data_IF_441246017042
#
_entry.id   IF_441246017042
#
_cell.length_a   1.000
_cell.length_b   1.000
_cell.length_c   1.000
_cell.angle_alpha   90.00
_cell.angle_beta   90.00
_cell.angle_gamma   90.00
#
_symmetry.space_group_name_H-M   'P 1'
#
loop_
_entity.id
_entity.type
_entity.pdbx_description
1 polymer ?
#
# COMPACT_ATOMS: atom_id res chain seq x y z
N UNK A 1 12.18 -5.13 -17.65
CA UNK A 1 11.00 -5.81 -17.13
C UNK A 1 9.51 -5.17 -17.06
N UNK A 2 8.64 -5.34 -17.23
CA UNK A 2 7.45 -4.86 -17.58
C UNK A 2 7.09 -4.69 -15.60
N UNK A 3 5.96 -3.16 -15.62
CA UNK A 3 5.30 -3.40 -14.41
C UNK A 3 3.51 -3.18 -14.93
N UNK A 4 3.13 -3.47 -14.25
CA UNK A 4 1.52 -3.46 -14.01
C UNK A 4 1.09 -2.55 -12.86
N UNK A 5 0.62 -1.58 -13.02
CA UNK A 5 -0.38 -0.36 -12.06
C UNK A 5 -1.66 -0.80 -11.75
N UNK A 6 -1.72 -0.40 -10.36
CA UNK A 6 -3.25 -0.58 -10.17
C UNK A 6 -3.52 1.01 -9.23
N UNK A 7 -4.27 1.58 -9.42
CA UNK A 7 -4.42 2.78 -8.94
C UNK A 7 -5.93 2.82 -8.68
N UNK A 8 -5.92 3.94 -7.62
CA UNK A 8 -7.59 4.76 -6.99
C UNK A 8 -7.25 5.14 -6.27
N UNK A 9 -8.65 5.48 -5.61
CA UNK A 9 -9.04 6.22 -4.26
C UNK A 9 -9.03 5.13 -3.12
N UNK A 10 -8.13 4.99 -1.95
CA UNK A 10 -8.58 4.13 -0.56
C UNK A 10 -8.67 5.11 0.37
N UNK A 11 -9.92 4.48 1.42
CA UNK A 11 -9.98 5.49 2.39
C UNK A 11 -8.83 5.20 3.12
N UNK A 12 -8.57 7.07 3.62
CA UNK A 12 -7.14 6.69 4.87
C UNK A 12 -7.27 5.77 5.92
N UNK A 13 -8.75 5.41 6.60
CA UNK A 13 -8.62 4.35 7.61
C UNK A 13 -7.82 3.09 7.16
N UNK A 14 -8.43 2.77 5.94
CA UNK A 14 -8.11 1.02 5.36
C UNK A 14 -6.49 0.70 5.22
N UNK A 15 -5.41 2.15 5.07
CA UNK A 15 -4.25 2.42 4.25
C UNK A 15 -3.19 1.41 5.48
N UNK A 16 -3.50 1.65 6.55
CA UNK A 16 -2.47 0.80 7.58
C UNK A 16 -3.08 -0.98 7.38
N UNK A 17 -3.81 -1.45 7.19
CA UNK A 17 -4.58 -2.92 7.41
C UNK A 17 -4.12 -3.36 5.07
N UNK A 18 -3.97 -2.55 4.37
CA UNK A 18 -4.02 -2.82 3.45
C UNK A 18 -2.43 -3.02 3.17
N UNK A 19 -1.91 -2.36 3.55
CA UNK A 19 -0.18 -2.12 3.38
C UNK A 19 0.22 -3.54 4.11
N UNK A 20 -0.34 -3.97 5.74
CA UNK A 20 -0.10 -5.63 5.88
C UNK A 20 -0.19 -6.28 5.16
N UNK A 21 -1.81 -6.58 4.46
CA UNK A 21 -1.95 -7.15 3.47
C UNK A 21 -1.43 -7.68 2.08
N UNK A 22 -1.01 -6.40 2.02
CA UNK A 22 0.60 -6.08 1.07
C UNK A 22 1.24 -7.13 1.28
N UNK A 23 2.11 -6.64 2.72
CA UNK A 23 3.44 -7.37 3.22
C UNK A 23 3.52 -8.63 3.17
N UNK A 24 2.39 -8.92 3.58
CA UNK A 24 2.07 -10.67 3.56
C UNK A 24 1.87 -11.09 2.63
N UNK A 25 1.51 -10.44 1.42
CA UNK A 25 1.08 -10.98 -0.30
C UNK A 25 3.08 -11.41 -1.03
N UNK A 26 3.78 -10.24 -0.53
CA UNK A 26 4.96 -10.24 -1.06
C UNK A 26 6.53 -10.93 -0.34
N UNK A 27 5.57 -11.37 1.07
CA UNK A 27 6.37 -11.86 2.12
C UNK A 27 7.40 -10.41 2.59
N UNK A 28 6.87 -9.54 3.17
CA UNK A 28 7.53 -8.45 3.62
C UNK A 28 7.15 -8.36 5.07
N UNK A 29 8.23 -8.25 5.63
CA UNK A 29 7.99 -7.95 7.52
C UNK A 29 8.03 -6.76 7.46
N UNK A 30 6.63 -6.19 7.37
CA UNK A 30 6.06 -4.69 7.97
C UNK A 30 5.61 -5.05 9.12
N UNK A 31 6.50 -4.15 9.77
CA UNK A 31 6.61 -4.06 11.92
C UNK A 31 5.82 -2.43 11.95
N UNK A 32 6.03 -2.01 13.21
CA UNK A 32 5.50 -0.93 13.84
C UNK A 32 6.59 0.43 13.49
N UNK A 33 7.97 -0.14 13.23
CA UNK A 33 8.81 1.09 12.51
C UNK A 33 9.11 1.00 10.97
N UNK A 34 8.10 0.22 10.53
CA UNK A 34 7.51 0.19 9.29
C UNK A 34 6.88 1.34 8.72
N UNK A 35 5.67 1.35 9.59
CA UNK A 35 4.68 1.99 9.53
C UNK A 35 4.60 3.65 10.24
N UNK A 36 5.75 3.69 11.27
CA UNK A 36 5.74 5.29 11.82
C UNK A 36 6.65 5.44 10.66
N UNK A 37 8.03 5.11 10.24
CA UNK A 37 8.35 5.13 8.55
C UNK A 37 7.41 6.09 7.38
N UNK A 38 6.48 4.99 7.02
CA UNK A 38 5.73 5.36 5.93
C UNK A 38 4.92 6.80 6.48
N UNK A 39 4.30 6.95 8.26
CA UNK A 39 3.35 8.21 8.27
C UNK A 39 4.49 9.45 8.15
N UNK A 40 5.65 9.11 8.88
CA UNK A 40 6.78 9.92 8.53
C UNK A 40 6.85 10.69 7.48
N UNK A 41 6.84 9.36 6.12
CA UNK A 41 6.83 10.00 5.03
C UNK A 41 5.82 10.73 4.23
N UNK A 42 4.62 9.93 4.61
CA UNK A 42 3.36 10.73 3.80
C UNK A 42 3.11 12.23 4.48
N UNK A 43 4.00 12.39 5.77
CA UNK A 43 4.12 13.47 6.38
C UNK A 43 5.16 14.90 6.20
N UNK A 44 5.73 14.55 5.69
CA UNK A 44 7.16 15.14 5.01
C UNK A 44 7.10 15.82 3.72
N UNK A 45 5.70 15.86 3.17
CA UNK A 45 5.56 16.69 2.02
C UNK A 45 6.77 16.64 0.99
N UNK A 46 6.84 16.10 0.38
CA UNK A 46 8.12 16.74 -1.19
C UNK A 46 7.26 17.90 -2.20
N UNK A 47 8.14 18.05 -3.12
CA UNK A 47 7.42 18.64 -4.40
C UNK A 47 6.99 17.87 -5.54
N UNK A 48 6.98 16.50 -5.43
CA UNK A 48 6.79 15.60 -6.17
C UNK A 48 5.28 15.03 -6.03
N UNK A 49 4.43 15.43 -5.00
CA UNK A 49 2.94 15.34 -4.87
C UNK A 49 2.33 13.84 -4.23
N UNK A 50 3.84 12.71 -4.07
CA UNK A 50 3.64 11.37 -3.90
C UNK A 50 4.77 11.07 -3.02
N UNK A 51 4.25 9.75 -1.94
CA UNK A 51 5.17 9.56 -1.24
C UNK A 51 5.06 8.16 -1.55
N UNK A 52 6.29 7.56 -1.92
CA UNK A 52 6.86 6.57 -2.38
C UNK A 52 7.26 5.27 -1.22
N UNK A 53 6.53 4.38 -0.99
CA UNK A 53 7.39 3.31 0.05
C UNK A 53 7.80 2.11 -0.90
N UNK A 54 8.80 1.21 -0.86
CA UNK A 54 8.85 -0.04 -1.15
C UNK A 54 8.63 -1.13 -0.35
N UNK A 55 7.76 -2.45 -0.71
CA UNK A 55 7.91 -3.65 -0.16
C UNK A 55 8.30 -4.55 -0.82
N UNK A 56 10.25 -4.61 0.00
CA UNK A 56 10.92 -5.56 -0.73
C UNK A 56 10.95 -7.11 -0.05
N UNK A 57 10.19 -7.84 -0.31
CA UNK A 57 9.46 -9.29 0.20
C UNK A 57 10.23 -10.12 -0.70
N UNK A 58 9.91 -10.86 -1.16
CA UNK A 58 9.75 -11.99 -2.51
C UNK A 58 9.67 -11.52 -3.75
N UNK A 59 8.89 -10.34 -3.85
CA UNK A 59 8.71 -9.61 -5.06
C UNK A 59 8.79 -8.47 -4.61
N UNK A 60 9.43 -7.24 -5.38
CA UNK A 60 9.07 -5.63 -4.94
C UNK A 60 7.68 -5.17 -5.28
N UNK A 61 7.29 -4.43 -4.61
CA UNK A 61 5.85 -3.81 -5.15
C UNK A 61 6.51 -2.62 -4.80
N UNK A 62 6.25 -1.57 -5.96
CA UNK A 62 6.10 0.07 -5.06
C UNK A 62 4.88 0.33 -4.80
N UNK A 63 4.53 1.07 -3.43
CA UNK A 63 3.34 1.61 -2.86
C UNK A 63 3.35 3.19 -3.03
N UNK A 64 2.93 3.91 -4.09
CA UNK A 64 3.28 5.55 -4.29
C UNK A 64 1.57 6.23 -3.48
N UNK A 65 1.53 6.84 -2.36
CA UNK A 65 0.33 7.44 -1.94
C UNK A 65 0.92 8.96 -2.04
N UNK A 66 -0.30 9.51 -2.62
CA UNK A 66 -0.54 11.10 -2.74
C UNK A 66 -0.37 11.77 -1.44
N UNK A 67 -0.10 12.37 -1.76
CA UNK A 67 -0.25 13.59 -0.35
C UNK A 67 -1.25 14.57 -0.23
N UNK A 68 -2.40 14.46 -1.16
CA UNK A 68 -3.38 15.36 -1.29
C UNK A 68 -4.44 13.88 -0.22
N UNK A 69 -4.92 14.26 0.20
CA UNK A 69 -6.12 13.56 1.21
C UNK A 69 -7.68 14.28 0.34
N UNK A 70 -8.62 13.55 -0.40
CA UNK A 70 -9.94 13.79 -0.87
C UNK A 70 -11.03 13.47 0.01
N UNK A 71 -11.96 14.14 0.93
CA UNK A 71 -13.03 13.58 1.33
C UNK A 71 -12.79 12.37 2.19
N UNK A 72 -11.47 12.21 2.97
CA UNK A 72 -10.74 11.27 3.59
C UNK A 72 -10.54 9.66 3.01
N UNK A 73 -10.20 10.02 1.78
CA UNK A 73 -9.56 9.45 0.72
C UNK A 73 -8.33 9.50 0.38
N UNK A 74 -7.35 8.50 0.33
CA UNK A 74 -5.83 8.81 -0.05
C UNK A 74 -5.67 8.10 -1.37
N UNK A 75 -5.04 8.98 -2.52
CA UNK A 75 -5.07 8.35 -4.07
C UNK A 75 -4.01 7.94 -3.80
N UNK A 76 -4.00 6.40 -4.22
CA UNK A 76 -2.83 5.32 -4.58
C UNK A 76 -2.75 4.55 -5.57
N UNK A 77 -1.16 4.62 -5.56
CA UNK A 77 -0.81 3.38 -7.10
C UNK A 77 0.49 2.32 -6.48
N UNK A 78 -0.07 1.14 -6.79
CA UNK A 78 0.68 0.28 -6.48
C UNK A 78 1.44 -0.46 -7.92
N UNK A 79 2.39 -0.33 -7.94
CA UNK A 79 3.60 -1.01 -9.30
C UNK A 79 3.84 -2.65 -8.96
N UNK A 80 3.21 -3.27 -10.34
CA UNK A 80 3.51 -4.56 -9.50
C UNK A 80 4.32 -5.40 -10.70
N UNK A 81 5.48 -5.85 -10.49
CA UNK A 81 6.31 -6.72 -11.08
C UNK A 81 5.17 -7.81 -12.82
N UNK A 82 5.26 -7.62 -13.71
CA UNK A 82 4.62 -8.06 -14.67
C UNK A 82 4.88 -10.19 -14.89
N UNK A 83 5.96 -10.28 -14.13
CA UNK A 83 6.94 -12.02 -14.10
C UNK A 83 6.04 -12.72 -13.51
N UNK A 84 5.35 -12.15 -12.07
CA UNK A 84 4.22 -13.01 -11.42
C UNK A 84 2.87 -12.64 -11.69
N UNK A 85 1.92 -13.19 -12.53
CA UNK A 85 0.73 -13.08 -12.81
C UNK A 85 -0.45 -13.37 -11.72
N UNK A 86 0.31 -14.04 -10.90
CA UNK A 86 -0.66 -14.78 -9.79
C UNK A 86 -0.22 -13.78 -8.53
N UNK A 87 0.91 -12.80 -8.47
CA UNK A 87 0.69 -11.96 -7.20
C UNK A 87 -0.32 -10.75 -7.43
N UNK A 88 -0.15 -10.32 -8.77
CA UNK A 88 -1.63 -9.24 -9.38
C UNK A 88 -2.61 -9.39 -9.17
N UNK A 89 -3.41 -10.81 -9.44
CA UNK A 89 -4.26 -11.37 -9.08
C UNK A 89 -4.62 -10.96 -7.11
N UNK A 90 -3.62 -11.32 -6.43
CA UNK A 90 -3.53 -11.55 -5.16
C UNK A 90 -3.66 -10.04 -4.68
N UNK A 91 -3.21 -8.99 -5.00
CA UNK A 91 -3.02 -7.56 -5.02
C UNK A 91 -4.35 -7.15 -5.10
N UNK A 92 -4.99 -7.30 -6.48
CA UNK A 92 -6.32 -7.02 -6.96
C UNK A 92 -7.20 -7.48 -6.06
N UNK A 93 -7.42 -8.70 -5.59
CA UNK A 93 -8.20 -9.01 -4.53
C UNK A 93 -8.20 -8.63 -3.09
N UNK A 94 -6.93 -8.19 -2.74
CA UNK A 94 -6.98 -6.90 -1.77
C UNK A 94 -7.51 -6.08 -1.61
N UNK A 95 -6.97 -5.18 -3.20
CA UNK A 95 -7.75 -3.49 -3.48
C UNK A 95 -9.05 -4.28 -3.51
N UNK A 96 -9.84 -4.86 -3.98
CA UNK A 96 -11.72 -4.85 -3.82
C UNK A 96 -11.99 -5.04 -2.66
N UNK A 97 -11.10 -5.94 -1.51
CA UNK A 97 -11.89 -5.89 -0.57
C UNK A 97 -11.61 -4.43 0.41
N UNK A 98 -10.59 -3.89 0.50
CA UNK A 98 -9.98 -2.34 1.37
C UNK A 98 -11.10 -1.68 1.06
N UNK A 99 -11.30 -1.67 -0.51
CA UNK A 99 -12.37 -0.57 -1.17
C UNK A 99 -13.61 -0.58 -0.79
N UNK A 100 -13.85 -1.51 -0.80
CA UNK A 100 -15.73 -1.92 -0.72
C UNK A 100 -16.25 -1.99 0.56
N UNK A 101 -15.57 -2.69 2.10
CA UNK A 101 -15.66 -2.84 2.95
C UNK A 101 -14.39 -1.74 3.99
N UNK A 102 -15.29 -1.54 5.11
CA UNK A 102 -14.76 -0.63 6.33
C UNK A 102 -13.68 -1.79 7.03
N UNK A 103 -12.46 -2.19 6.86
CA UNK A 103 -11.84 -2.75 7.31
C UNK A 103 -10.91 -2.36 8.30
N UNK A 104 -11.30 -2.65 9.65
CA UNK A 104 -10.97 -1.64 11.33
C UNK A 104 -9.94 -1.47 11.31
N UNK A 105 -9.18 -0.40 11.90
CA UNK A 105 -8.02 0.26 11.19
C UNK A 105 -7.00 -0.21 12.81
N UNK A 106 -7.42 -0.52 13.68
CA UNK A 106 -7.00 -1.65 14.47
C UNK A 106 -6.06 -2.85 14.20
N UNK A 107 -5.18 -3.25 12.79
CA UNK A 107 -4.83 -3.96 13.11
C UNK A 107 -3.49 -3.68 13.69
N UNK A 108 -2.99 -4.82 14.57
CA UNK A 108 -2.17 -4.86 15.87
C UNK A 108 -0.83 -5.60 14.63
N UNK A 109 0.12 -4.78 14.74
CA UNK A 109 1.55 -4.94 13.83
C UNK A 109 2.28 -6.16 15.01
N UNK A 110 2.75 -7.25 14.99
CA UNK A 110 3.46 -7.85 16.00
C UNK A 110 5.15 -7.59 15.59
N UNK A 111 5.74 -7.31 16.16
CA UNK A 111 7.03 -7.13 16.49
C UNK A 111 7.09 -8.18 17.49
#
# INVERSE_FOLDING_TARGET
MGTTELNGWLKRENLKGFLVALSHIVEYDFGHLDWDAFESGLSSGDDSGWFVYPLVGRSTVEVAVSHAVEEGDSDLKVSIPCDDPCLGKQIRVAWMIFNRFDVSPDVDLLD
#
